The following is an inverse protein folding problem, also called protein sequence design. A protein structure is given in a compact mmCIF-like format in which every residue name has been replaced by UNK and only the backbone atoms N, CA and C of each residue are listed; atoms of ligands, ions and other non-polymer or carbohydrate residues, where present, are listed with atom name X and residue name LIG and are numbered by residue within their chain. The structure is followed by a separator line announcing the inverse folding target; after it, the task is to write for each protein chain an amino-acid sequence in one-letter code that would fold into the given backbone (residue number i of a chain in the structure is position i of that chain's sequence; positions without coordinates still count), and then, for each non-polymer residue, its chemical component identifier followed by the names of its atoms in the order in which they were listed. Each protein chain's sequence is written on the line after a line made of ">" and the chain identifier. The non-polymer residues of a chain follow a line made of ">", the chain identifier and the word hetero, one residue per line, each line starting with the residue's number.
data_IF_173246121671
#
_entry.id   IF_173246121671
#
_cell.length_a   1.000
_cell.length_b   1.000
_cell.length_c   1.000
_cell.angle_alpha   90.00
_cell.angle_beta   90.00
_cell.angle_gamma   90.00
#
_symmetry.space_group_name_H-M   'P 1'
#
loop_
_entity.id
_entity.type
_entity.pdbx_description
1 polymer ?
#
# COMPACT_ATOMS: atom_id res chain seq x y z
N UNK A 1 -54.70 31.04 18.75
CA UNK A 1 -53.31 31.33 19.17
C UNK A 1 -52.95 32.64 18.82
N UNK A 2 -52.41 33.95 18.75
CA UNK A 2 -51.86 34.78 17.68
C UNK A 2 -50.44 34.05 16.93
N UNK A 3 -50.20 34.98 15.76
CA UNK A 3 -49.40 34.85 15.33
C UNK A 3 -48.04 35.04 15.92
N UNK A 4 -47.72 35.57 16.35
CA UNK A 4 -46.79 35.94 17.48
C UNK A 4 -46.47 35.22 18.30
N UNK A 5 -47.64 34.35 18.93
CA UNK A 5 -46.82 32.87 19.52
C UNK A 5 -46.53 31.68 18.58
N UNK A 6 -47.03 31.48 18.10
CA UNK A 6 -46.57 30.56 16.77
C UNK A 6 -45.01 30.70 16.88
N UNK A 7 -44.44 31.95 15.80
CA UNK A 7 -43.29 32.09 15.56
C UNK A 7 -42.43 31.97 16.86
N UNK A 8 -42.67 32.23 17.79
CA UNK A 8 -41.57 32.09 18.95
C UNK A 8 -41.86 30.78 19.38
N UNK A 9 -42.59 30.17 19.77
CA UNK A 9 -42.82 28.83 19.65
C UNK A 9 -41.67 27.79 18.56
N UNK A 10 -42.31 28.20 17.47
CA UNK A 10 -41.33 27.16 16.66
C UNK A 10 -39.53 28.24 16.20
N UNK A 11 -39.40 29.26 17.21
CA UNK A 11 -38.09 29.66 17.21
C UNK A 11 -37.85 28.74 18.44
N UNK A 12 -37.99 28.67 19.54
CA UNK A 12 -37.55 28.04 20.29
C UNK A 12 -37.31 26.63 20.03
N UNK A 13 -38.23 25.73 19.47
CA UNK A 13 -37.94 24.51 19.09
C UNK A 13 -37.08 24.03 18.49
N UNK A 14 -36.40 24.89 17.44
CA UNK A 14 -35.05 24.80 16.17
C UNK A 14 -34.29 25.30 17.33
N UNK A 15 -34.19 26.35 18.25
CA UNK A 15 -33.09 26.45 19.42
C UNK A 15 -32.68 25.45 20.16
N UNK A 16 -34.15 25.03 20.55
CA UNK A 16 -33.48 23.84 21.46
C UNK A 16 -32.96 22.13 20.76
N UNK A 17 -33.38 22.19 19.61
CA UNK A 17 -32.97 21.21 19.15
C UNK A 17 -31.55 20.84 18.73
N UNK A 18 -30.58 20.42 19.11
CA UNK A 18 -29.41 19.89 19.69
C UNK A 18 -29.19 18.18 18.40
N UNK A 19 -28.41 17.84 18.06
CA UNK A 19 -27.92 16.75 16.60
C UNK A 19 -27.76 15.77 18.13
N UNK A 20 -28.31 14.51 17.93
CA UNK A 20 -28.16 13.75 18.91
C UNK A 20 -26.37 12.77 18.35
N UNK A 21 -25.60 13.26 19.26
CA UNK A 21 -24.37 12.46 19.02
C UNK A 21 -24.50 11.12 18.60
N UNK A 22 -24.14 11.09 17.15
CA UNK A 22 -23.59 9.82 16.49
C UNK A 22 -22.42 8.92 16.87
N UNK A 23 -23.07 7.52 16.90
CA UNK A 23 -21.93 6.89 17.16
C UNK A 23 -20.92 6.68 16.58
N UNK A 24 -19.73 6.86 16.50
CA UNK A 24 -18.10 6.66 15.68
C UNK A 24 -18.08 5.23 15.38
N UNK A 25 -18.35 5.24 14.33
CA UNK A 25 -17.86 3.51 13.96
C UNK A 25 -16.09 3.62 13.80
N UNK A 26 -15.72 4.49 13.39
CA UNK A 26 -14.41 4.58 13.30
C UNK A 26 -13.32 4.42 14.31
N UNK A 27 -12.85 3.43 13.99
CA UNK A 27 -11.18 3.25 14.56
C UNK A 27 -10.43 2.45 12.80
N UNK A 28 -9.97 3.75 12.37
CA UNK A 28 -9.12 3.31 10.97
C UNK A 28 -7.99 2.82 11.72
N UNK A 29 -7.51 1.29 12.05
CA UNK A 29 -6.02 1.18 11.57
C UNK A 29 -5.46 1.31 11.00
N UNK A 30 -4.70 2.14 10.36
CA UNK A 30 -3.90 2.21 9.43
C UNK A 30 -3.00 0.94 9.12
N UNK A 31 -3.26 0.61 7.59
CA UNK A 31 -2.46 -1.03 7.26
C UNK A 31 -0.65 -0.11 7.62
N UNK A 32 -0.28 -1.17 8.01
CA UNK A 32 1.64 -1.02 7.80
C UNK A 32 2.19 -1.72 7.55
N UNK A 33 3.14 -1.91 6.65
CA UNK A 33 3.52 -3.15 5.86
C UNK A 33 4.24 -4.01 6.84
N UNK A 34 4.40 -4.85 7.14
CA UNK A 34 5.34 -6.04 7.95
C UNK A 34 6.98 -5.71 7.64
N UNK A 35 7.58 -5.49 8.67
CA UNK A 35 8.92 -5.71 8.83
C UNK A 35 9.43 -3.97 8.02
N UNK A 36 8.73 -3.31 8.04
CA UNK A 36 9.05 -1.83 8.03
C UNK A 36 10.47 -0.84 8.76
N UNK A 37 9.85 -1.57 9.76
CA UNK A 37 10.75 -1.08 11.18
C UNK A 37 12.17 -1.72 11.13
N UNK A 38 12.41 -3.00 10.41
CA UNK A 38 13.56 -3.72 10.55
C UNK A 38 14.16 -3.71 8.93
N UNK A 39 13.64 -3.43 7.98
CA UNK A 39 14.29 -3.77 6.98
C UNK A 39 15.40 -2.95 5.99
N UNK A 40 16.30 -3.28 5.70
CA UNK A 40 17.39 -2.41 5.21
C UNK A 40 17.00 -0.98 4.08
N UNK A 41 16.17 -1.61 3.19
CA UNK A 41 15.87 -1.54 1.65
C UNK A 41 14.62 -1.25 1.67
N UNK A 42 14.16 -0.16 0.84
CA UNK A 42 12.89 0.01 0.74
C UNK A 42 12.54 0.57 -0.82
N UNK A 43 11.27 -0.14 -1.08
CA UNK A 43 10.60 0.74 -2.78
C UNK A 43 9.61 1.46 -2.56
N UNK A 44 10.26 2.58 -3.02
CA UNK A 44 9.32 4.43 -3.24
C UNK A 44 8.39 4.10 -4.30
N UNK A 45 6.80 4.22 -3.70
CA UNK A 45 6.16 4.15 -4.72
C UNK A 45 5.97 5.86 -5.16
N UNK A 46 5.44 6.09 -6.48
CA UNK A 46 5.91 7.14 -7.83
C UNK A 46 4.31 7.29 -7.32
N UNK A 47 4.71 9.40 -6.95
CA UNK A 47 3.40 9.95 -7.30
C UNK A 47 2.89 10.68 -8.54
N UNK A 48 1.78 10.71 -8.92
CA UNK A 48 1.59 11.74 -9.86
C UNK A 48 0.89 10.66 -10.87
N UNK A 49 0.88 11.13 -12.26
CA UNK A 49 0.34 10.68 -13.22
C UNK A 49 1.22 9.52 -14.12
N UNK A 50 1.60 8.61 -14.44
CA UNK A 50 1.93 7.37 -14.63
C UNK A 50 2.35 7.41 -15.82
N UNK A 51 3.64 7.02 -16.60
CA UNK A 51 3.66 6.81 -18.18
C UNK A 51 3.04 5.62 -18.47
N UNK A 52 2.62 5.02 -19.54
CA UNK A 52 2.10 3.64 -19.98
C UNK A 52 3.80 3.14 -19.48
N UNK A 53 3.21 1.85 -19.21
CA UNK A 53 4.28 0.66 -18.58
C UNK A 53 4.78 1.25 -17.78
N UNK A 54 5.40 2.19 -17.10
CA UNK A 54 6.20 2.66 -16.05
C UNK A 54 5.53 2.02 -14.69
N UNK A 55 6.42 1.24 -13.88
CA UNK A 55 6.39 0.61 -13.05
C UNK A 55 5.98 1.40 -11.54
N UNK A 56 5.19 0.98 -10.79
CA UNK A 56 4.37 2.32 -9.91
C UNK A 56 5.36 2.47 -8.64
N UNK A 57 6.55 1.19 -8.53
CA UNK A 57 7.39 1.89 -7.55
C UNK A 57 9.21 1.70 -7.63
N UNK A 58 9.57 2.55 -7.30
CA UNK A 58 11.04 2.67 -7.86
C UNK A 58 12.35 2.24 -7.08
N UNK A 59 12.76 1.50 -7.23
CA UNK A 59 14.01 0.69 -6.61
C UNK A 59 14.10 0.01 -5.02
N UNK A 60 14.93 -0.83 -5.06
CA UNK A 60 15.78 -0.77 -3.46
C UNK A 60 15.98 0.33 -3.27
N UNK A 61 16.00 1.12 -2.24
CA UNK A 61 16.47 2.64 -1.83
C UNK A 61 16.83 2.00 -0.43
N UNK A 62 18.44 2.39 -0.20
CA UNK A 62 19.04 2.22 1.46
C UNK A 62 18.27 3.09 2.51
N UNK A 63 17.53 2.43 3.17
CA UNK A 63 17.19 3.37 4.71
C UNK A 63 18.01 3.87 5.58
N UNK A 64 18.34 5.35 5.45
CA UNK A 64 19.28 5.78 6.34
C UNK A 64 18.45 5.79 8.00
N UNK A 65 17.62 6.21 8.15
CA UNK A 65 17.17 6.27 9.51
C UNK A 65 15.58 5.90 9.44
N UNK A 66 15.08 4.90 9.71
CA UNK A 66 13.74 4.45 10.58
C UNK A 66 13.06 5.56 11.43
N UNK A 67 11.40 5.92 11.27
CA UNK A 67 10.64 6.70 12.15
C UNK A 67 9.27 6.26 12.05
N UNK A 68 8.85 6.70 13.00
CA UNK A 68 7.35 6.27 13.35
C UNK A 68 6.50 6.54 11.47
N UNK A 69 6.34 7.90 11.09
CA UNK A 69 5.39 8.28 9.88
C UNK A 69 6.44 8.64 8.75
N UNK A 70 7.59 9.05 8.93
CA UNK A 70 8.49 9.74 8.26
C UNK A 70 10.11 8.73 8.20
N UNK A 71 10.50 8.21 7.04
CA UNK A 71 11.65 7.57 6.78
C UNK A 71 12.77 8.29 5.98
N UNK A 72 13.86 8.32 6.60
CA UNK A 72 15.07 8.92 5.97
C UNK A 72 15.25 8.00 5.13
N UNK A 73 15.41 8.25 3.63
CA UNK A 73 15.94 7.16 2.18
C UNK A 73 17.19 7.61 1.34
N UNK A 74 17.42 6.96 1.08
CA UNK A 74 18.94 7.39 0.25
C UNK A 74 18.34 7.08 -1.00
N UNK A 75 17.97 8.44 -1.90
CA UNK A 75 17.46 8.16 -3.47
C UNK A 75 18.48 8.80 -4.47
N UNK A 76 19.30 7.99 -5.32
CA UNK A 76 20.80 8.38 -5.77
C UNK A 76 21.34 9.59 -5.61
N UNK A 77 22.23 9.31 -4.06
CA UNK A 77 23.33 9.83 -3.06
C UNK A 77 22.45 11.51 -2.15
N UNK A 78 20.94 11.43 -2.67
CA UNK A 78 20.50 12.44 -1.91
C UNK A 78 19.63 11.92 -0.55
N UNK A 79 19.42 12.68 0.38
CA UNK A 79 18.81 11.86 1.58
C UNK A 79 17.53 12.80 1.60
N UNK A 80 16.35 12.10 1.47
CA UNK A 80 14.75 12.12 1.11
C UNK A 80 13.90 11.89 2.24
N UNK A 81 12.94 12.64 3.02
CA UNK A 81 12.13 12.24 3.81
C UNK A 81 10.72 11.84 3.32
N UNK A 82 10.26 10.66 3.12
CA UNK A 82 9.74 9.98 2.59
C UNK A 82 8.18 9.32 3.79
N UNK A 83 7.40 9.12 3.39
CA UNK A 83 6.09 8.91 4.41
C UNK A 83 6.03 7.37 4.48
N UNK A 84 5.69 6.78 5.52
CA UNK A 84 5.43 5.44 4.88
C UNK A 84 4.06 4.77 4.42
N UNK A 85 3.60 5.28 4.11
CA UNK A 85 2.00 5.50 3.40
C UNK A 85 2.92 4.66 1.76
N UNK A 86 4.03 5.79 1.17
CA UNK A 86 4.59 5.13 0.11
C UNK A 86 5.77 4.34 0.48
N UNK A 87 5.64 3.12 1.14
CA UNK A 87 6.95 2.59 1.30
C UNK A 87 6.49 1.42 1.52
N UNK A 88 7.16 0.59 0.45
CA UNK A 88 7.26 -0.91 0.70
C UNK A 88 8.28 -1.48 1.28
N UNK A 89 8.68 -3.03 2.22
CA UNK A 89 9.88 -3.28 2.39
C UNK A 89 10.65 -4.18 1.23
N UNK A 90 11.59 -4.01 1.08
CA UNK A 90 12.39 -4.44 -0.48
C UNK A 90 13.33 -6.08 0.98
N UNK A 91 12.55 -7.28 -0.02
CA UNK A 91 12.99 -8.51 0.71
C UNK A 91 14.22 -8.69 -0.49
N UNK A 92 15.21 -9.32 0.10
CA UNK A 92 16.41 -9.86 -0.63
C UNK A 92 16.06 -11.39 -0.37
N UNK A 93 16.04 -12.26 -0.91
CA UNK A 93 16.60 -13.73 -0.30
C UNK A 93 17.87 -14.09 -0.45
N UNK A 94 18.32 -14.28 0.56
CA UNK A 94 19.77 -15.28 0.89
C UNK A 94 19.60 -16.17 -0.90
N UNK A 95 20.95 -15.96 -0.65
CA UNK A 95 21.28 -16.86 -2.44
C UNK A 95 21.40 -18.23 -2.44
N UNK A 96 20.32 -18.75 -1.03
CA UNK A 96 20.15 -20.25 -1.47
C UNK A 96 18.50 -20.41 -1.98
N UNK A 97 17.73 -19.31 -2.39
CA UNK A 97 16.52 -19.55 -2.54
C UNK A 97 15.99 -18.83 -3.93
N UNK A 98 16.78 -17.92 -4.21
CA UNK A 98 16.44 -17.41 -5.68
C UNK A 98 17.07 -17.97 -6.88
N UNK A 99 16.85 -18.79 -7.55
CA UNK A 99 17.01 -18.92 -8.75
C UNK A 99 16.56 -18.04 -10.15
N UNK A 100 16.98 -17.52 -9.99
CA UNK A 100 16.50 -16.09 -10.87
C UNK A 100 17.64 -16.90 -12.15
N UNK A 101 16.93 -17.26 -12.79
CA UNK A 101 16.77 -17.07 -14.54
C UNK A 101 17.53 -16.26 -15.17
N UNK A 102 18.77 -15.47 -15.13
CA UNK A 102 18.99 -14.45 -15.50
C UNK A 102 19.04 -14.32 -17.50
N UNK A 103 17.95 -15.04 -17.86
CA UNK A 103 18.31 -14.66 -19.29
C UNK A 103 18.93 -14.02 -20.17
N UNK A 104 20.18 -14.74 -20.58
CA UNK A 104 21.20 -14.26 -21.74
C UNK A 104 21.52 -15.72 -22.89
N UNK A 105 20.27 -15.64 -23.85
CA UNK A 105 20.14 -15.79 -25.23
C UNK A 105 20.72 -17.10 -25.68
N UNK A 106 19.47 -17.87 -26.33
CA UNK A 106 20.09 -18.73 -27.70
C UNK A 106 19.05 -20.24 -26.69
N UNK A 107 17.93 -20.68 -27.98
CA UNK A 107 17.28 -21.37 -28.04
C UNK A 107 16.85 -22.39 -27.16
N UNK A 108 15.37 -23.27 -27.16
CA UNK A 108 14.98 -24.54 -26.54
C UNK A 108 14.13 -24.21 -25.39
N UNK A 109 12.74 -24.80 -25.06
CA UNK A 109 12.00 -25.24 -24.35
C UNK A 109 11.73 -24.64 -22.83
N UNK A 110 10.88 -24.29 -22.54
CA UNK A 110 10.68 -23.32 -21.09
C UNK A 110 10.24 -24.90 -20.53
N UNK A 111 10.48 -25.55 -20.10
CA UNK A 111 9.76 -26.47 -19.21
C UNK A 111 8.93 -25.89 -17.85
N UNK A 112 7.23 -25.14 -17.93
CA UNK A 112 6.97 -24.90 -16.55
C UNK A 112 7.00 -25.66 -15.30
N UNK A 113 7.88 -25.83 -14.24
CA UNK A 113 7.29 -26.18 -13.43
C UNK A 113 6.38 -26.18 -12.51
N UNK A 114 5.37 -27.30 -12.12
CA UNK A 114 3.86 -26.58 -11.82
C UNK A 114 3.54 -26.14 -10.37
N UNK A 115 2.65 -25.11 -10.44
CA UNK A 115 2.46 -24.73 -9.29
C UNK A 115 1.31 -25.67 -8.48
N UNK A 116 1.80 -25.96 -7.16
CA UNK A 116 0.70 -26.85 -6.79
C UNK A 116 0.15 -25.60 -5.88
N UNK A 117 -1.65 -25.88 -5.58
CA UNK A 117 -1.95 -25.57 -4.17
C UNK A 117 -1.82 -25.39 -3.24
N UNK A 118 -2.47 -25.31 -1.62
CA UNK A 118 -2.19 -25.60 -0.66
C UNK A 118 -3.14 -27.32 -0.37
N UNK A 119 -3.36 -27.82 -1.32
CA UNK A 119 -4.36 -28.93 -0.90
C UNK A 119 -3.08 -29.94 -2.25
N UNK A 120 -2.36 -29.76 -2.84
CA UNK A 120 -1.23 -30.13 -3.27
C UNK A 120 -1.71 -30.54 -5.10
N UNK A 121 -3.34 -29.60 -5.30
CA UNK A 121 -3.60 -29.95 -6.67
C UNK A 121 -2.49 -28.82 -7.91
N UNK A 122 -1.72 -29.11 -8.45
CA UNK A 122 -1.26 -28.96 -9.65
C UNK A 122 -2.61 -28.44 -10.65
N UNK A 123 -2.83 -27.40 -11.00
CA UNK A 123 -3.24 -26.06 -11.87
C UNK A 123 -2.73 -26.11 -13.40
N UNK A 124 -3.40 -26.53 -14.50
CA UNK A 124 -3.19 -26.91 -15.83
C UNK A 124 -3.79 -25.70 -16.64
N UNK A 125 -2.78 -24.77 -16.94
CA UNK A 125 -3.54 -23.16 -18.20
C UNK A 125 -3.48 -24.58 -19.40
N UNK A 126 -4.29 -23.79 -19.83
CA UNK A 126 -4.78 -24.43 -21.30
C UNK A 126 -3.54 -23.39 -21.98
N UNK A 127 -3.19 -24.61 -22.87
CA UNK A 127 -2.12 -24.04 -24.14
C UNK A 127 -2.79 -22.95 -25.06
N UNK A 128 -2.58 -21.65 -25.69
CA UNK A 128 -2.73 -21.08 -25.98
C UNK A 128 -2.74 -21.25 -27.91
N UNK A 129 -3.54 -21.93 -28.54
CA UNK A 129 -3.54 -21.85 -30.13
C UNK A 129 -2.56 -20.70 -30.21
#
# INVERSE_FOLDING_TARGET
>A
MSPEEVVKKLSDMFHNFTPVPTKSHYIVKPFVAQGLKTCSHVFVRRGGVRKGLQPPYDGPYAIVKHGDKLYKVNIKGKLVNISIDRLKPAFFAADSDITILFGKDIGDSHTVLPYKTKSEQTARFPTRF
#
